data_IF_944168834014
#
_entry.id   IF_944168834014
#
_cell.length_a   1.000
_cell.length_b   1.000
_cell.length_c   1.000
_cell.angle_alpha   90.00
_cell.angle_beta   90.00
_cell.angle_gamma   90.00
#
_symmetry.space_group_name_H-M   'P 1'
#
loop_
_entity.id
_entity.type
_entity.pdbx_description
1 polymer ?
#
# COMPACT_ATOMS: atom_id res chain seq x y z
N UNK A 1 13.36 10.79 -16.16
CA UNK A 1 12.05 11.33 -15.34
C UNK A 1 11.45 9.85 -14.95
N UNK A 2 11.28 9.80 -13.28
CA UNK A 2 10.89 8.68 -12.17
C UNK A 2 9.62 9.19 -12.44
N UNK A 3 8.44 8.43 -13.01
CA UNK A 3 7.04 8.70 -12.91
C UNK A 3 6.77 7.31 -11.91
N UNK A 4 5.37 7.20 -11.45
CA UNK A 4 4.36 6.95 -10.64
C UNK A 4 4.22 4.79 -11.14
N UNK A 5 4.21 4.83 -12.04
CA UNK A 5 4.14 4.03 -12.41
C UNK A 5 5.30 3.79 -14.26
N UNK A 6 6.46 3.09 -13.24
CA UNK A 6 7.29 2.90 -14.26
C UNK A 6 6.86 2.56 -16.11
N UNK A 7 7.44 2.94 -16.95
CA UNK A 7 7.35 2.35 -18.06
C UNK A 7 7.18 0.80 -18.45
N UNK A 8 6.22 0.13 -19.31
CA UNK A 8 6.23 -1.01 -18.81
C UNK A 8 5.20 -2.11 -17.62
N UNK A 9 5.08 -1.13 -17.00
CA UNK A 9 3.76 -1.52 -15.74
C UNK A 9 2.87 -2.27 -16.37
N UNK A 10 2.27 -3.13 -15.18
CA UNK A 10 1.12 -4.16 -15.76
C UNK A 10 0.01 -3.19 -15.91
N UNK A 11 -0.74 -3.50 -16.98
CA UNK A 11 -2.11 -2.85 -17.55
C UNK A 11 -3.30 -2.86 -16.34
N UNK A 12 -4.12 -1.81 -16.12
CA UNK A 12 -4.84 -1.21 -15.65
C UNK A 12 -5.98 -3.45 -15.67
N UNK A 13 -6.63 -3.73 -14.82
CA UNK A 13 -7.28 -5.06 -14.45
C UNK A 13 -8.54 -4.46 -14.17
N UNK A 14 -10.02 -5.42 -15.02
CA UNK A 14 -10.65 -5.36 -14.29
C UNK A 14 -11.12 -6.27 -12.57
N UNK A 15 -12.06 -5.36 -11.89
CA UNK A 15 -11.83 -6.12 -10.95
C UNK A 15 -11.91 -7.84 -10.57
N UNK A 16 -11.72 -8.56 -9.95
CA UNK A 16 -11.64 -9.77 -9.78
C UNK A 16 -13.31 -10.40 -8.51
N UNK A 17 -13.43 -11.47 -8.89
CA UNK A 17 -14.85 -11.84 -7.97
C UNK A 17 -14.61 -11.37 -6.17
N UNK A 18 -15.25 -11.23 -5.73
CA UNK A 18 -15.47 -10.28 -3.96
C UNK A 18 -16.42 -10.65 -3.07
N UNK A 19 -16.41 -10.65 -1.82
CA UNK A 19 -17.00 -11.21 -1.31
C UNK A 19 -17.48 -9.82 -0.16
N UNK A 20 -16.71 -8.87 -0.12
CA UNK A 20 -17.05 -7.98 1.18
C UNK A 20 -17.83 -6.61 0.82
N UNK A 21 -18.40 -6.09 1.63
CA UNK A 21 -19.05 -5.14 1.38
C UNK A 21 -18.83 -3.43 1.73
N UNK A 22 -19.06 -2.14 0.87
CA UNK A 22 -18.71 -1.00 0.52
C UNK A 22 -19.90 -0.55 2.06
N UNK A 23 -19.00 0.12 2.76
CA UNK A 23 -20.02 0.88 3.91
C UNK A 23 -18.94 2.58 3.82
N UNK A 24 -20.16 3.26 3.78
CA UNK A 24 -20.21 4.80 4.71
C UNK A 24 -19.97 4.91 5.64
N UNK A 25 -18.68 5.14 6.69
CA UNK A 25 -18.41 5.55 8.07
C UNK A 25 -17.73 6.93 7.83
N UNK A 26 -18.87 7.75 8.68
CA UNK A 26 -18.08 9.44 8.71
C UNK A 26 -18.93 10.09 7.19
N UNK A 27 -17.24 9.86 6.93
CA UNK A 27 -17.22 10.95 5.15
C UNK A 27 -16.68 10.16 4.29
N UNK A 28 -16.03 9.04 4.68
CA UNK A 28 -14.83 8.15 4.24
C UNK A 28 -16.19 6.77 3.57
N UNK A 29 -16.11 6.49 2.43
CA UNK A 29 -16.56 4.87 2.03
C UNK A 29 -15.36 4.27 2.04
N UNK A 30 -15.94 2.76 2.47
CA UNK A 30 -14.82 1.71 3.14
C UNK A 30 -15.06 0.57 2.35
N UNK A 31 -14.54 -0.24 1.58
CA UNK A 31 -14.46 -1.78 1.54
C UNK A 31 -14.12 -2.35 2.51
N UNK A 32 -14.92 -3.01 3.26
CA UNK A 32 -14.53 -3.97 4.39
C UNK A 32 -14.88 -5.43 4.41
N UNK A 33 -14.11 -6.42 5.02
CA UNK A 33 -13.95 -7.31 4.88
C UNK A 33 -13.36 -8.27 6.39
N UNK A 34 -14.21 -9.08 6.13
CA UNK A 34 -13.48 -10.34 7.36
C UNK A 34 -14.69 -10.21 8.66
N UNK A 35 -13.80 -10.72 9.71
CA UNK A 35 -14.43 -10.92 11.06
C UNK A 35 -14.63 -9.75 11.56
N UNK A 36 -15.34 -8.69 12.32
CA UNK A 36 -15.95 -7.56 13.27
C UNK A 36 -14.79 -8.20 14.58
N UNK A 37 -15.09 -9.71 15.14
CA UNK A 37 -14.07 -9.86 16.10
C UNK A 37 -12.81 -10.16 15.62
N UNK A 38 -11.92 -9.60 14.68
CA UNK A 38 -10.45 -9.99 14.54
C UNK A 38 -9.75 -9.23 15.81
N UNK A 39 -8.44 -9.48 16.02
CA UNK A 39 -8.20 -7.96 17.10
C UNK A 39 -7.17 -7.88 16.07
N UNK A 40 -6.85 -8.04 14.82
CA UNK A 40 -5.85 -7.49 14.46
C UNK A 40 -6.57 -6.52 12.87
N UNK A 41 -6.63 -5.51 12.89
CA UNK A 41 -6.93 -4.90 11.66
C UNK A 41 -6.04 -4.66 10.40
N UNK A 42 -6.82 -4.39 9.39
CA UNK A 42 -5.48 -4.47 8.56
C UNK A 42 -5.86 -2.78 7.21
N UNK A 43 -5.48 -1.99 7.22
CA UNK A 43 -5.20 -1.29 6.36
C UNK A 43 -4.72 -0.68 5.59
N UNK A 44 -5.80 -1.22 4.21
CA UNK A 44 -5.11 -1.21 2.93
C UNK A 44 -5.55 -0.03 2.19
N UNK A 45 -4.45 0.63 1.01
CA UNK A 45 -4.15 1.48 0.49
C UNK A 45 -4.47 1.28 -1.04
N UNK A 46 -5.03 1.56 -1.67
CA UNK A 46 -5.25 0.94 -3.70
C UNK A 46 -4.07 1.44 -4.32
N UNK A 47 -3.29 1.28 -5.75
CA UNK A 47 -3.21 1.62 -6.46
C UNK A 47 -3.68 2.95 -6.85
N UNK A 48 -3.57 3.20 -7.90
CA UNK A 48 -4.31 4.91 -8.85
C UNK A 48 -5.51 4.59 -9.48
N UNK A 49 -5.71 3.36 -9.62
CA UNK A 49 -7.03 2.96 -10.18
C UNK A 49 -8.13 2.39 -9.69
N UNK A 50 -7.75 2.65 -7.76
CA UNK A 50 -8.77 2.14 -7.12
C UNK A 50 -8.84 1.04 -6.93
N UNK A 51 -10.07 0.43 -6.16
CA UNK A 51 -10.20 -0.80 -5.42
C UNK A 51 -11.25 -1.67 -6.09
N UNK A 52 -11.12 -1.23 -7.60
CA UNK A 52 -11.92 -2.42 -8.68
C UNK A 52 -10.72 -2.51 -9.77
N UNK A 53 -9.56 -2.21 -9.27
CA UNK A 53 -8.29 -2.60 -9.81
C UNK A 53 -7.59 -3.93 -9.96
N UNK A 54 -8.26 -4.76 -10.38
CA UNK A 54 -7.42 -6.33 -10.19
C UNK A 54 -7.80 -6.86 -8.81
N UNK A 55 -6.80 -7.91 -8.60
CA UNK A 55 -7.42 -8.29 -6.91
C UNK A 55 -7.20 -7.37 -6.08
N UNK A 56 -7.39 -6.01 -6.02
CA UNK A 56 -7.52 -5.40 -4.70
C UNK A 56 -8.92 -5.39 -3.92
N UNK A 57 -9.71 -5.91 -4.14
CA UNK A 57 -10.73 -6.36 -3.26
C UNK A 57 -10.98 -7.61 -3.00
N UNK A 58 -10.68 -8.86 -3.55
CA UNK A 58 -10.23 -10.69 -3.29
C UNK A 58 -9.21 -10.16 -2.61
N UNK A 59 -7.88 -9.80 -2.80
CA UNK A 59 -7.01 -9.63 -1.87
C UNK A 59 -7.40 -9.44 -0.18
N UNK A 60 -7.88 -8.06 -0.03
CA UNK A 60 -8.82 -8.02 1.26
C UNK A 60 -9.76 -9.37 1.69
N UNK A 61 -10.39 -9.68 0.85
CA UNK A 61 -11.25 -10.86 1.05
C UNK A 61 -10.62 -12.23 1.72
N UNK A 62 -9.12 -12.50 1.09
CA UNK A 62 -8.60 -13.21 1.45
C UNK A 62 -7.83 -13.46 2.92
N UNK A 63 -7.60 -11.82 3.06
CA UNK A 63 -7.04 -11.45 4.40
C UNK A 63 -7.82 -11.68 5.85
N UNK A 64 -9.10 -11.91 4.91
CA UNK A 64 -10.76 -11.66 5.85
C UNK A 64 -11.19 -13.20 6.34
N UNK A 65 -10.26 -13.93 5.39
CA UNK A 65 -10.39 -15.41 5.28
C UNK A 65 -9.61 -15.69 6.57
N UNK A 66 -8.07 -15.14 6.56
CA UNK A 66 -7.07 -15.69 7.64
C UNK A 66 -7.87 -14.81 8.81
N UNK A 67 -8.63 -14.14 9.13
CA UNK A 67 -8.78 -13.69 10.45
C UNK A 67 -8.92 -12.31 10.57
N UNK A 68 -8.46 -11.52 9.60
CA UNK A 68 -8.38 -10.01 9.70
C UNK A 68 -9.47 -9.44 9.35
N UNK A 69 -9.90 -8.19 10.23
CA UNK A 69 -10.89 -7.18 9.87
C UNK A 69 -9.78 -5.94 9.15
N UNK A 70 -10.48 -6.68 7.32
CA UNK A 70 -9.73 -5.49 6.46
C UNK A 70 -10.41 -4.29 6.31
N UNK A 71 -9.32 -3.28 5.67
CA UNK A 71 -10.24 -2.31 5.54
C UNK A 71 -9.64 -1.42 4.23
N UNK A 72 -9.78 -1.48 3.05
CA UNK A 72 -10.09 -0.47 1.79
C UNK A 72 -10.18 0.77 2.15
N UNK A 73 -9.82 1.50 2.08
CA UNK A 73 -10.32 2.84 1.94
C UNK A 73 -10.13 3.91 0.84
N UNK A 74 -11.47 4.26 0.34
CA UNK A 74 -11.09 5.52 -0.55
C UNK A 74 -10.51 6.57 -0.29
N UNK A 75 -9.50 7.15 -0.48
CA UNK A 75 -8.23 8.40 -0.22
C UNK A 75 -9.00 9.03 -1.00
N UNK A 76 -9.44 9.21 -1.89
CA UNK A 76 -9.89 9.78 -3.51
C UNK A 76 -11.25 10.78 -3.43
N UNK A 77 -12.16 9.94 -2.88
CA UNK A 77 -13.43 10.33 -2.67
C UNK A 77 -14.04 10.26 -4.06
N UNK A 78 -13.88 8.69 -4.28
CA UNK A 78 -13.97 8.48 -5.88
C UNK A 78 -13.19 9.20 -7.27
N UNK A 79 -12.57 10.05 -7.11
CA UNK A 79 -11.74 10.58 -7.75
C UNK A 79 -10.63 9.61 -8.43
N UNK A 80 -10.56 8.10 -8.43
CA UNK A 80 -9.89 7.06 -9.31
C UNK A 80 -9.11 7.42 -10.65
N UNK A 81 -8.03 7.61 -10.99
CA UNK A 81 -7.79 7.45 -12.08
C UNK A 81 -8.48 6.60 -12.74
N UNK A 82 -8.88 6.81 -14.17
CA UNK A 82 -9.70 6.13 -15.01
C UNK A 82 -8.22 4.82 -16.43
N UNK A 83 -8.73 3.85 -16.57
CA UNK A 83 -8.29 2.97 -17.63
C UNK A 83 -7.93 3.67 -19.00
N UNK A 84 -8.82 4.49 -19.13
CA UNK A 84 -8.45 5.15 -20.59
C UNK A 84 -7.60 6.60 -20.47
N UNK A 85 -7.29 6.97 -19.20
CA UNK A 85 -6.60 8.29 -18.86
C UNK A 85 -4.95 7.88 -19.43
N UNK A 86 -4.38 9.21 -20.25
CA UNK A 86 -2.90 9.29 -20.23
C UNK A 86 -2.10 9.22 -18.68
N UNK A 87 -1.66 8.36 -18.29
CA UNK A 87 -1.16 8.35 -17.25
C UNK A 87 0.25 9.43 -17.10
N UNK A 88 0.96 9.91 -17.90
CA UNK A 88 1.99 10.50 -18.11
C UNK A 88 1.44 11.86 -17.89
N UNK A 89 0.26 12.26 -18.60
CA UNK A 89 -0.10 13.72 -18.63
C UNK A 89 -1.04 14.28 -17.18
N UNK A 90 -1.92 12.76 -17.00
CA UNK A 90 -2.60 12.90 -15.83
C UNK A 90 -2.22 12.68 -14.18
N UNK A 91 -1.30 11.90 -14.26
CA UNK A 91 -0.34 11.68 -13.01
C UNK A 91 -0.49 12.80 -11.97
N UNK A 92 0.51 14.15 -12.69
CA UNK A 92 0.93 15.51 -11.84
C UNK A 92 -0.48 16.22 -11.47
N UNK A 93 -0.97 16.69 -12.41
CA UNK A 93 -2.26 17.20 -11.94
C UNK A 93 -3.63 16.29 -11.18
N UNK A 94 -3.35 14.85 -10.96
CA UNK A 94 -4.35 14.21 -10.15
C UNK A 94 -3.49 13.92 -8.83
N UNK A 95 -2.18 14.21 -8.70
CA UNK A 95 -1.49 14.32 -7.62
C UNK A 95 -1.69 15.20 -6.32
N UNK A 96 -1.56 16.00 -7.51
CA UNK A 96 -1.76 17.59 -6.64
C UNK A 96 -3.10 17.91 -5.91
N UNK A 97 -3.90 17.24 -6.26
CA UNK A 97 -5.38 17.52 -6.10
C UNK A 97 -5.96 15.82 -5.07
N UNK A 98 -5.33 15.14 -5.17
CA UNK A 98 -5.12 13.98 -4.26
C UNK A 98 -4.03 14.32 -2.68
N UNK A 99 -4.19 15.88 -2.78
CA UNK A 99 -3.36 16.00 -1.55
C UNK A 99 -3.16 14.76 -0.35
N UNK A 100 -2.00 14.37 0.39
CA UNK A 100 -1.80 13.69 1.60
C UNK A 100 -2.93 14.47 3.04
N UNK A 101 -2.44 15.89 3.40
CA UNK A 101 -3.11 16.12 4.65
C UNK A 101 -4.38 16.48 4.67
N UNK A 102 -4.76 16.96 3.41
CA UNK A 102 -6.06 17.78 3.34
C UNK A 102 -7.12 16.75 2.86
N UNK A 103 -6.63 15.39 1.76
CA UNK A 103 -7.87 15.07 1.76
C UNK A 103 -7.53 13.10 1.59
N UNK A 104 -6.39 12.66 1.69
CA UNK A 104 -6.41 11.58 2.20
C UNK A 104 -6.29 11.09 3.59
N UNK A 105 -5.19 11.60 4.45
CA UNK A 105 -5.30 11.46 5.83
C UNK A 105 -6.55 11.48 6.63
N UNK A 106 -7.57 12.55 6.53
CA UNK A 106 -8.86 12.53 6.94
C UNK A 106 -9.67 10.89 6.32
N UNK A 107 -9.54 10.39 5.88
CA UNK A 107 -10.17 9.54 4.84
C UNK A 107 -9.08 8.48 5.98
N UNK A 108 -8.09 8.10 5.88
CA UNK A 108 -7.30 7.12 6.83
C UNK A 108 -7.55 7.10 8.26
N UNK A 109 -7.69 8.40 8.79
CA UNK A 109 -8.22 8.84 10.33
C UNK A 109 -9.52 8.12 10.44
N UNK A 110 -10.79 8.53 9.53
CA UNK A 110 -12.08 7.42 9.58
C UNK A 110 -11.70 5.85 8.95
N UNK A 111 -11.07 5.59 8.48
CA UNK A 111 -10.69 4.07 8.39
C UNK A 111 -10.04 3.92 9.91
N UNK A 112 -9.07 4.09 10.44
CA UNK A 112 -8.68 3.87 11.63
C UNK A 112 -9.76 3.79 12.82
N UNK A 113 -10.47 4.94 12.61
CA UNK A 113 -11.81 4.87 14.01
C UNK A 113 -12.45 3.75 13.56
N UNK A 114 -12.70 3.46 11.95
CA UNK A 114 -13.57 2.31 11.83
C UNK A 114 -12.83 1.25 12.55
N UNK A 115 -11.77 0.67 12.37
CA UNK A 115 -11.48 -0.72 12.69
C UNK A 115 -10.91 -0.92 13.89
N UNK A 116 -11.12 0.44 14.92
CA UNK A 116 -10.93 0.51 16.60
C UNK A 116 -12.58 0.66 17.08
N UNK A 117 -13.39 1.07 16.55
CA UNK A 117 -14.60 1.07 16.95
C UNK A 117 -15.66 0.12 16.92
N UNK A 118 -15.91 -0.18 15.43
CA UNK A 118 -16.85 -1.04 14.96
C UNK A 118 -15.99 -2.19 14.77
N UNK A 119 -14.80 -2.71 14.34
CA UNK A 119 -14.61 -3.98 14.03
C UNK A 119 -13.49 -3.94 15.38
N UNK A 120 -12.83 -3.65 16.00
CA UNK A 120 -12.67 -3.27 17.86
C UNK A 120 -11.24 -4.09 17.63
N UNK A 121 -10.65 -3.47 16.36
CA UNK A 121 -9.36 -4.20 16.54
C UNK A 121 -8.38 -3.71 17.48
N UNK A 122 -7.60 -4.58 18.27
CA UNK A 122 -6.52 -3.93 18.96
C UNK A 122 -5.25 -3.37 18.42
N UNK A 123 -4.78 -3.96 17.58
CA UNK A 123 -3.73 -3.50 16.84
C UNK A 123 -4.01 -3.43 15.32
N UNK A 124 -3.06 -2.30 14.64
CA UNK A 124 -3.56 -2.19 13.19
C UNK A 124 -1.89 -2.27 12.65
N UNK A 125 -2.08 -3.55 11.20
CA UNK A 125 -1.37 -3.16 10.19
C UNK A 125 -1.76 -2.63 8.60
N UNK A 126 -0.64 -2.39 8.05
CA UNK A 126 -1.25 -2.22 6.71
C UNK A 126 -0.40 -2.23 5.31
N UNK A 127 -1.26 -2.26 3.92
CA UNK A 127 -0.66 -2.82 3.44
C UNK A 127 -0.88 -1.42 2.12
N UNK A 128 -0.18 -1.18 1.60
CA UNK A 128 -0.60 -0.80 -0.38
C UNK A 128 0.45 -1.16 -1.65
N UNK A 129 -0.43 -0.76 -2.22
CA UNK A 129 0.26 -0.90 -3.65
C UNK A 129 0.03 0.08 -4.55
N UNK A 130 1.50 0.11 -5.04
CA UNK A 130 2.13 1.68 -6.25
C UNK A 130 1.81 2.90 -5.15
N UNK A 131 0.60 3.87 -5.48
CA UNK A 131 0.40 4.61 -4.94
C UNK A 131 0.36 4.53 -3.14
N UNK A 132 -1.06 3.67 -3.00
CA UNK A 132 -1.16 2.98 -1.54
C UNK A 132 0.53 2.66 -1.20
N UNK A 133 1.07 2.18 -1.39
CA UNK A 133 2.49 2.08 -0.58
C UNK A 133 2.92 3.49 -0.85
N UNK A 134 3.12 4.84 -1.28
CA UNK A 134 3.52 5.98 -0.46
C UNK A 134 2.72 6.48 0.38
N UNK A 135 1.10 6.03 0.11
CA UNK A 135 0.32 6.85 1.59
C UNK A 135 0.86 5.84 2.88
N UNK A 136 1.39 4.68 2.52
CA UNK A 136 1.18 4.30 4.39
C UNK A 136 2.64 4.05 4.62
N UNK A 137 3.84 4.63 3.39
CA UNK A 137 5.14 5.02 3.90
C UNK A 137 4.95 6.67 4.53
N UNK A 138 4.14 7.70 4.07
CA UNK A 138 3.58 8.65 4.78
C UNK A 138 3.15 8.48 6.53
N UNK A 139 2.09 8.25 6.31
CA UNK A 139 1.22 7.44 7.51
C UNK A 139 2.03 6.38 8.95
N UNK A 140 3.41 6.23 8.27
CA UNK A 140 4.61 5.31 8.90
C UNK A 140 5.26 5.93 9.45
N UNK A 141 5.39 7.44 9.30
CA UNK A 141 5.69 8.85 9.84
C UNK A 141 5.55 9.61 11.36
N UNK A 142 3.87 9.26 11.28
CA UNK A 142 2.92 9.61 12.44
C UNK A 142 3.76 9.37 13.85
N UNK A 143 3.73 10.08 14.97
CA UNK A 143 3.88 9.96 15.68
C UNK A 143 2.59 10.55 17.16
N UNK A 144 2.01 9.76 18.07
CA UNK A 144 2.51 8.32 18.47
C UNK A 144 2.00 7.72 16.98
N UNK A 145 3.03 5.90 16.79
CA UNK A 145 2.51 5.57 15.90
C UNK A 145 1.14 5.10 16.04
N UNK A 146 0.77 4.57 14.88
CA UNK A 146 -1.37 4.37 14.60
C UNK A 146 -1.13 3.35 14.19
N UNK A 147 -0.06 2.64 13.57
CA UNK A 147 -0.06 1.15 12.61
C UNK A 147 1.21 0.69 13.39
N UNK A 148 1.03 -0.81 13.40
CA UNK A 148 2.39 -1.97 13.99
C UNK A 148 3.43 -1.75 12.72
N UNK A 149 2.95 -1.37 11.36
CA UNK A 149 4.28 -1.30 10.46
C UNK A 149 3.40 -1.29 8.94
N UNK A 150 3.78 -1.14 8.00
CA UNK A 150 3.65 -1.24 6.65
C UNK A 150 4.43 -2.26 5.59
N UNK A 151 3.46 -2.55 4.79
CA UNK A 151 4.10 -3.39 3.53
C UNK A 151 3.72 -2.26 2.58
N UNK A 152 4.79 -1.89 1.51
CA UNK A 152 4.48 -1.78 0.08
C UNK A 152 4.65 -2.99 -1.17
N UNK A 153 3.54 -3.05 -1.51
CA UNK A 153 3.66 -3.77 -3.06
C UNK A 153 3.92 -2.51 -4.27
N UNK A 154 5.62 -3.11 -4.89
CA UNK A 154 5.69 -2.17 -6.00
C UNK A 154 6.09 -0.65 -5.39
N UNK A 155 6.12 0.23 -4.75
CA UNK A 155 6.74 0.89 -4.33
C UNK A 155 6.25 2.40 -5.30
N UNK A 156 5.55 3.12 -5.15
CA UNK A 156 5.25 4.55 -5.82
C UNK A 156 6.03 6.03 -5.17
N UNK A 157 7.06 5.26 -3.80
CA UNK A 157 7.66 6.45 -2.61
C UNK A 157 8.23 7.68 -3.98
N UNK A 158 8.50 7.58 -5.03
CA UNK A 158 9.12 8.83 -6.25
C UNK A 158 7.94 9.65 -6.09
N UNK A 159 6.51 9.60 -5.60
CA UNK A 159 5.62 10.74 -5.95
C UNK A 159 6.20 11.83 -4.37
N UNK A 160 6.49 11.04 -3.36
CA UNK A 160 7.40 12.08 -2.41
C UNK A 160 7.95 13.18 -2.98
N UNK A 161 9.27 12.70 -3.84
CA UNK A 161 10.22 13.53 -4.38
C UNK A 161 9.42 14.41 -5.48
N UNK A 162 8.17 14.08 -6.41
CA UNK A 162 6.97 14.29 -7.22
C UNK A 162 6.94 15.68 -6.40
N UNK A 163 6.10 15.85 -5.21
CA UNK A 163 5.63 16.78 -4.53
C UNK A 163 6.26 17.92 -4.39
N UNK A 164 7.48 16.95 -3.54
CA UNK A 164 8.28 17.85 -2.46
C UNK A 164 9.47 18.09 -2.40
N UNK A 165 9.76 17.87 -3.80
CA UNK A 165 11.18 17.59 -4.79
C UNK A 165 12.86 16.94 -3.95
N UNK A 166 13.57 17.40 -4.65
CA UNK A 166 14.73 16.54 -4.31
C UNK A 166 14.75 16.03 -2.34
N UNK A 167 15.66 14.66 -2.14
CA UNK A 167 15.66 14.55 -0.70
C UNK A 167 15.01 13.61 -0.29
N UNK A 168 13.18 13.80 -0.65
CA UNK A 168 11.82 13.81 -0.46
C UNK A 168 11.60 13.09 0.20
N UNK A 169 11.93 11.71 -0.54
CA UNK A 169 11.82 10.07 -0.23
C UNK A 169 12.72 9.81 1.10
N UNK A 170 14.36 10.45 0.89
CA UNK A 170 14.95 10.58 2.20
C UNK A 170 14.76 10.76 3.28
N UNK A 171 14.04 12.01 3.36
CA UNK A 171 13.57 12.71 4.45
C UNK A 171 12.49 11.58 5.23
N UNK A 172 11.37 11.35 4.23
CA UNK A 172 10.47 11.12 4.96
C UNK A 172 10.73 9.08 5.28
N UNK A 173 12.01 8.61 4.54
CA UNK A 173 12.37 7.59 5.08
C UNK A 173 12.54 8.11 6.78
N UNK A 174 13.45 8.82 6.82
CA UNK A 174 14.26 9.21 8.59
C UNK A 174 12.93 9.30 9.40
N UNK A 175 12.22 10.23 9.22
CA UNK A 175 10.67 10.00 9.99
C UNK A 175 10.28 8.56 10.06
N UNK A 176 10.21 7.75 9.25
CA UNK A 176 9.62 6.73 9.64
C UNK A 176 9.86 5.90 10.91
N UNK A 177 8.27 5.24 11.91
CA UNK A 177 8.48 5.22 13.29
C UNK A 177 8.05 2.95 13.55
N UNK A 178 7.77 3.00 11.92
CA UNK A 178 7.56 1.60 12.16
C UNK A 178 7.76 0.46 11.02
N UNK A 179 8.24 -0.75 11.40
CA UNK A 179 8.94 -1.20 10.52
C UNK A 179 8.44 -1.72 8.94
N UNK A 180 8.99 -1.38 8.20
CA UNK A 180 8.50 -1.51 6.50
C UNK A 180 9.05 -2.68 5.95
N UNK A 181 8.19 -3.63 5.14
CA UNK A 181 8.49 -4.68 4.10
C UNK A 181 7.95 -3.74 2.74
N UNK A 182 9.15 -3.86 1.85
CA UNK A 182 9.09 -2.93 0.46
C UNK A 182 9.38 -4.25 -0.46
N UNK A 183 8.66 -4.85 -1.57
CA UNK A 183 8.60 -5.85 -2.67
C UNK A 183 8.50 -4.94 -3.46
N UNK A 184 9.91 -5.19 -4.05
CA UNK A 184 9.80 -3.99 -5.15
C UNK A 184 9.88 -4.93 -6.99
N UNK A 185 9.26 -4.32 -7.89
CA UNK A 185 9.21 -4.61 -9.26
C UNK A 185 10.93 -4.50 -10.01
N UNK A 186 11.27 -5.37 -10.89
CA UNK A 186 12.30 -4.97 -12.01
C UNK A 186 12.43 -3.48 -12.57
N UNK A 187 11.52 -2.71 -12.65
CA UNK A 187 11.42 -1.32 -13.51
C UNK A 187 11.02 -0.67 -12.51
N UNK A 188 10.98 -0.97 -11.29
CA UNK A 188 10.74 0.26 -9.63
C UNK A 188 11.76 1.15 -9.80
N UNK A 189 11.75 2.39 -9.03
CA UNK A 189 13.38 3.12 -9.05
C UNK A 189 14.38 2.66 -8.21
N UNK A 190 15.15 2.87 -8.29
CA UNK A 190 16.98 1.92 -7.85
C UNK A 190 16.96 2.61 -6.50
N UNK A 191 16.11 3.19 -5.70
CA UNK A 191 16.10 3.74 -4.25
C UNK A 191 15.08 3.26 -3.48
N UNK A 192 14.47 2.51 -4.11
CA UNK A 192 13.41 1.95 -3.12
C UNK A 192 13.76 -0.30 -3.41
N UNK A 193 14.42 -0.15 -3.98
CA UNK A 193 15.20 -1.71 -3.94
C UNK A 193 16.29 -1.71 -3.24
N UNK A 194 16.93 -3.16 -3.36
CA UNK A 194 17.83 -3.38 -2.38
C UNK A 194 19.11 -2.86 -2.71
N UNK A 195 19.49 -2.38 -1.31
CA UNK A 195 20.95 -1.50 -1.97
C UNK A 195 20.65 0.10 -1.77
N UNK A 196 19.01 0.12 -2.22
CA UNK A 196 19.17 1.61 -2.19
C UNK A 196 18.79 2.27 -1.01
N UNK A 197 18.55 3.84 -1.23
CA UNK A 197 18.84 4.94 -0.07
C UNK A 197 17.92 4.44 0.75
N UNK A 198 16.62 4.16 0.47
CA UNK A 198 15.88 3.22 1.60
C UNK A 198 15.71 2.32 2.53
N UNK A 199 16.34 1.59 1.71
CA UNK A 199 16.84 0.14 2.82
C UNK A 199 17.75 0.74 3.90
N UNK A 200 18.79 1.51 3.01
CA UNK A 200 19.93 1.59 4.06
C UNK A 200 19.79 2.86 5.10
N UNK A 201 18.63 3.35 5.07
CA UNK A 201 18.37 4.42 6.17
C UNK A 201 17.50 3.81 7.11
N UNK A 202 16.36 2.51 6.44
CA UNK A 202 15.69 1.70 7.42
C UNK A 202 16.45 0.99 7.76
N UNK A 203 17.72 0.28 7.60
CA UNK A 203 18.96 -0.17 8.22
C UNK A 203 19.23 0.45 9.07
N UNK A 204 20.07 1.88 9.19
CA UNK A 204 20.24 2.95 10.08
C UNK A 204 19.50 2.85 11.11
N UNK A 205 17.93 2.80 11.35
CA UNK A 205 17.32 2.81 12.32
C UNK A 205 17.52 1.85 13.15
N UNK A 206 18.00 1.40 14.54
CA UNK A 206 17.88 0.72 15.37
C UNK A 206 16.49 0.39 16.24
N UNK A 207 15.53 1.10 16.15
CA UNK A 207 13.99 0.63 16.74
C UNK A 207 13.34 0.19 15.27
N UNK A 208 13.88 -0.14 14.21
CA UNK A 208 12.85 -0.84 13.06
C UNK A 208 13.83 -1.85 12.41
N UNK A 209 15.07 -1.77 12.30
CA UNK A 209 15.83 -1.98 10.93
C UNK A 209 15.94 -3.40 11.66
N UNK A 210 15.25 -4.50 12.64
CA UNK A 210 15.63 -6.22 12.52
C UNK A 210 14.42 -6.46 11.93
N UNK A 211 12.91 -5.83 12.13
CA UNK A 211 11.83 -5.99 11.00
C UNK A 211 12.12 -5.12 9.89
N UNK A 212 12.57 -4.73 9.58
CA UNK A 212 12.40 -4.00 8.02
C UNK A 212 13.43 -4.63 7.02
N UNK A 213 12.40 -5.19 5.64
CA UNK A 213 13.42 -5.50 4.33
C UNK A 213 12.70 -5.01 3.35
N UNK A 214 13.89 -5.30 2.05
CA UNK A 214 13.54 -4.93 0.72
C UNK A 214 13.75 -6.18 -0.03
N UNK A 215 13.03 -6.42 -0.98
CA UNK A 215 12.97 -7.93 -1.21
C UNK A 215 12.61 -7.49 -3.22
N UNK A 216 13.64 -7.65 -3.88
CA UNK A 216 13.58 -7.25 -5.39
C UNK A 216 13.06 -8.39 -5.81
N UNK A 217 11.90 -8.37 -7.08
CA UNK A 217 11.15 -9.53 -7.90
C UNK A 217 11.99 -8.79 -9.40
N UNK A 218 12.55 -9.61 -9.70
CA UNK A 218 13.20 -9.06 -11.09
C UNK A 218 12.40 -9.63 -12.44
N UNK A 219 11.88 -10.19 -12.40
CA UNK A 219 10.72 -11.10 -13.38
C UNK A 219 9.43 -10.41 -13.69
N UNK A 220 8.90 -9.31 -12.68
CA UNK A 220 8.19 -8.95 -12.53
C UNK A 220 7.66 -7.50 -12.59
N UNK A 221 6.81 -6.68 -13.33
CA UNK A 221 6.58 -5.34 -13.35
C UNK A 221 5.53 -4.64 -12.31
N UNK A 222 5.71 -3.57 -11.90
CA UNK A 222 5.57 -2.12 -11.12
C UNK A 222 3.67 -2.93 -11.30
N UNK A 223 2.86 -3.18 -10.02
CA UNK A 223 1.63 -3.46 -10.36
C UNK A 223 1.75 -5.06 -10.49
N UNK A 224 2.15 -6.18 -10.41
CA UNK A 224 2.34 -7.33 -10.60
C UNK A 224 1.70 -7.56 -9.33
N UNK A 225 1.21 -7.29 -8.06
CA UNK A 225 0.59 -8.17 -6.49
C UNK A 225 -1.00 -8.13 -7.30
N UNK A 226 -1.72 -6.82 -7.58
CA UNK A 226 -2.86 -7.03 -7.38
C UNK A 226 -3.29 -7.07 -9.43
N UNK A 227 -2.56 -6.79 -10.29
CA UNK A 227 -2.65 -7.14 -11.48
C UNK A 227 -2.08 -7.28 -12.38
N UNK A 228 -0.93 -8.38 -12.05
CA UNK A 228 0.07 -9.54 -12.86
C UNK A 228 -0.97 -10.12 -13.34
N UNK A 229 -0.45 -11.48 -14.34
CA UNK A 229 -1.17 -12.39 -14.93
C UNK A 229 -0.80 -13.35 -14.07
N UNK A 230 -2.18 -14.66 -13.80
CA UNK A 230 -1.68 -15.47 -12.77
C UNK A 230 -1.92 -16.75 -13.56
N UNK A 231 -1.63 -16.55 -15.24
CA UNK A 231 -2.13 -17.80 -15.66
C UNK A 231 -0.27 -17.60 -15.79
N UNK A 232 0.49 -16.70 -16.01
CA UNK A 232 1.97 -17.24 -16.16
C UNK A 232 2.35 -17.55 -14.63
N UNK A 233 3.05 -18.98 -14.83
CA UNK A 233 2.99 -19.65 -13.32
C UNK A 233 4.38 -18.54 -12.58
N UNK A 234 5.30 -18.34 -12.94
CA UNK A 234 6.54 -17.06 -12.98
C UNK A 234 5.54 -15.78 -11.68
N UNK A 235 4.85 -15.07 -12.58
CA UNK A 235 3.86 -14.34 -11.94
C UNK A 235 3.39 -14.73 -10.81
N UNK A 236 2.50 -15.94 -10.90
CA UNK A 236 1.90 -16.13 -9.99
C UNK A 236 2.86 -16.80 -8.62
N UNK A 237 3.48 -17.64 -9.21
CA UNK A 237 4.64 -17.60 -7.88
C UNK A 237 4.95 -16.73 -7.19
N UNK A 238 5.32 -15.18 -8.03
CA UNK A 238 5.90 -14.47 -7.25
C UNK A 238 4.64 -13.65 -6.14
N UNK A 239 3.52 -13.75 -7.49
CA UNK A 239 2.40 -13.10 -5.96
C UNK A 239 1.77 -13.54 -4.64
N UNK A 240 2.48 -15.43 -4.61
CA UNK A 240 2.18 -16.22 -3.90
C UNK A 240 3.26 -15.80 -2.55
N UNK A 241 4.63 -15.79 -3.31
CA UNK A 241 5.71 -15.87 -2.19
C UNK A 241 5.44 -13.95 -2.19
N UNK A 242 5.11 -12.98 -2.39
CA UNK A 242 4.78 -11.74 -1.47
C UNK A 242 3.84 -11.59 -0.47
N UNK A 243 2.76 -12.46 -0.69
CA UNK A 243 1.64 -12.77 0.33
C UNK A 243 2.30 -13.55 1.57
N UNK A 244 3.10 -14.16 0.90
CA UNK A 244 3.57 -15.49 2.35
C UNK A 244 4.17 -14.51 3.15
N UNK A 245 5.24 -13.52 2.53
CA UNK A 245 6.56 -12.70 2.96
C UNK A 245 5.53 -11.51 4.28
N UNK A 246 4.29 -11.38 3.68
CA UNK A 246 3.33 -10.28 4.23
C UNK A 246 2.30 -10.71 5.45
N UNK A 247 2.48 -11.84 5.20
CA UNK A 247 1.94 -12.45 6.44
C UNK A 247 2.70 -12.84 7.14
N UNK A 248 4.30 -13.38 7.21
CA UNK A 248 5.21 -13.59 7.65
C UNK A 248 5.75 -11.82 8.51
N UNK A 249 5.71 -11.14 8.11
CA UNK A 249 5.96 -10.05 8.08
C UNK A 249 4.71 -9.81 9.12
N UNK A 250 3.57 -9.48 9.12
CA UNK A 250 2.73 -9.51 9.99
C UNK A 250 2.63 -9.67 11.63
N UNK A 251 3.04 -11.19 11.28
CA UNK A 251 2.83 -12.11 12.75
C UNK A 251 4.34 -11.63 13.45
N UNK A 252 5.18 -10.86 12.55
CA UNK A 252 6.62 -10.80 13.44
C UNK A 252 6.08 -9.43 14.00
N UNK A 253 5.20 -8.19 14.04
CA UNK A 253 5.05 -7.17 14.53
C UNK A 253 3.98 -6.97 15.37
N UNK A 254 3.14 -7.86 15.28
CA UNK A 254 2.06 -7.70 15.91
C UNK A 254 2.15 -8.49 17.48
N UNK A 255 1.41 -8.05 18.91
CA UNK A 255 1.69 -8.77 19.79
C UNK A 255 1.09 -9.68 20.26
#
# INVERSE_FOLDING_TARGET
MSSCCPPGSEPPRAASPHVGEIKRFAQTDLYVAGPRSAKVGVLAFTNVFGWDSGRTKQDADRLGEKGYAVVIVDVTKGDWMRMEDDIDATMGPWLRRTDYDNLVKPSIDDAIAYLQQEARAQQIVSYGYCYGGWIGARLSTVSPPLIKGHVSFHPSWVMEKMLHGEDAVEKMTEAIKVPQLLLSASNDPGFVRTGGSVERILKANPDISSLSEVVDYEYVRHGWVNRGDLTDEKVKAAVGDAWERTYEFFEKIID
#
